data_IF_745821046854
#
_entry.id   IF_745821046854
#
_cell.length_a   1.000
_cell.length_b   1.000
_cell.length_c   1.000
_cell.angle_alpha   90.00
_cell.angle_beta   90.00
_cell.angle_gamma   90.00
#
_symmetry.space_group_name_H-M   'P 1'
#
loop_
_entity.id
_entity.type
_entity.pdbx_description
1 polymer ?
#
# COMPACT_ATOMS: atom_id res chain seq x y z
N UNK A 1 -3.98 -28.70 -4.66
CA UNK A 1 -4.67 -27.83 -3.26
C UNK A 1 -3.91 -26.99 -2.41
N UNK A 2 -2.84 -28.12 -2.23
CA UNK A 2 -2.08 -27.72 -0.83
C UNK A 2 -0.90 -26.57 -1.28
N UNK A 3 -0.18 -26.66 -2.46
CA UNK A 3 0.35 -25.46 -3.02
C UNK A 3 -0.47 -23.74 -3.58
N UNK A 4 -1.34 -23.94 -2.94
CA UNK A 4 -2.43 -22.74 -3.52
C UNK A 4 -2.23 -21.87 -2.12
N UNK A 5 -2.34 -22.79 -1.18
CA UNK A 5 -2.51 -22.49 0.82
C UNK A 5 -0.97 -21.61 0.80
N UNK A 6 0.01 -22.19 0.54
CA UNK A 6 0.92 -21.56 0.72
C UNK A 6 1.67 -20.46 0.11
N UNK A 7 0.79 -20.06 -1.26
CA UNK A 7 0.63 -18.95 -2.03
C UNK A 7 0.00 -17.54 -1.53
N UNK A 8 -0.86 -17.67 -0.62
CA UNK A 8 -1.51 -17.21 0.14
C UNK A 8 -1.28 -16.04 0.82
N UNK A 9 -1.41 -14.78 0.38
CA UNK A 9 -0.88 -13.72 0.78
C UNK A 9 -0.70 -12.91 2.55
N UNK A 10 -2.12 -13.62 2.43
CA UNK A 10 -2.66 -13.68 4.36
C UNK A 10 -1.65 -14.53 5.25
N UNK A 11 -1.42 -15.69 4.81
CA UNK A 11 -0.53 -16.89 5.18
C UNK A 11 1.21 -16.25 5.73
N UNK A 12 0.89 -15.71 4.43
CA UNK A 12 3.03 -14.96 3.88
C UNK A 12 3.21 -14.12 4.78
N UNK A 13 2.18 -13.31 4.63
CA UNK A 13 1.94 -11.80 5.56
C UNK A 13 2.09 -11.92 7.37
N UNK A 14 1.25 -12.89 7.44
CA UNK A 14 1.47 -13.20 9.26
C UNK A 14 2.59 -13.99 9.22
N UNK A 15 3.26 -14.86 8.63
CA UNK A 15 4.52 -15.65 8.73
C UNK A 15 5.71 -14.94 8.91
N UNK A 16 5.72 -13.81 7.94
CA UNK A 16 6.74 -13.35 7.80
C UNK A 16 6.77 -12.01 8.55
N UNK A 17 5.24 -11.43 9.11
CA UNK A 17 5.56 -10.35 10.09
C UNK A 17 5.66 -8.86 9.08
N UNK A 18 4.61 -9.34 7.89
CA UNK A 18 4.78 -7.90 7.24
C UNK A 18 3.82 -6.88 7.58
N UNK A 19 2.68 -7.22 7.83
CA UNK A 19 1.26 -7.16 8.54
C UNK A 19 0.47 -7.43 9.64
N UNK A 20 -0.23 -6.60 9.95
CA UNK A 20 -1.45 -6.60 10.48
C UNK A 20 -3.07 -5.93 10.34
N UNK A 21 -4.23 -6.52 10.51
CA UNK A 21 -5.24 -5.62 10.59
C UNK A 21 -6.28 -5.94 12.13
N UNK A 22 -6.79 -4.71 12.68
CA UNK A 22 -7.23 -4.69 13.90
C UNK A 22 -8.41 -4.48 13.49
N UNK A 23 -9.49 -4.21 14.69
CA UNK A 23 -10.95 -4.00 14.67
C UNK A 23 -11.26 -2.64 14.67
N UNK A 24 -10.20 -2.31 15.56
CA UNK A 24 -10.72 -0.21 15.62
C UNK A 24 -9.80 0.52 14.18
N UNK A 25 -9.89 -0.39 13.14
CA UNK A 25 -9.61 0.27 11.86
C UNK A 25 -9.67 -0.76 10.79
N UNK A 26 -11.01 -1.23 10.43
CA UNK A 26 -11.40 -2.28 9.83
C UNK A 26 -10.89 -1.86 8.60
N UNK A 27 -10.55 -2.86 7.29
CA UNK A 27 -9.86 -2.17 6.01
C UNK A 27 -8.75 -1.77 6.00
N UNK A 28 -7.80 -1.05 7.04
CA UNK A 28 -6.61 -0.35 7.22
C UNK A 28 -5.72 -1.26 7.92
N UNK A 29 -4.87 -1.52 6.59
CA UNK A 29 -3.48 -2.48 7.14
C UNK A 29 -2.28 -1.57 7.76
N UNK A 30 -1.81 -2.25 8.67
CA UNK A 30 -0.97 -1.82 9.80
C UNK A 30 0.70 -2.52 9.16
N UNK A 31 1.31 -1.93 8.50
CA UNK A 31 2.81 -2.15 7.62
C UNK A 31 3.63 -2.32 9.15
N UNK A 32 4.36 -3.79 9.28
CA UNK A 32 4.98 -4.10 10.35
C UNK A 32 6.34 -3.40 9.90
N UNK A 33 7.71 -2.88 10.52
CA UNK A 33 9.10 -3.32 9.76
C UNK A 33 9.43 -4.01 8.44
N UNK A 34 8.92 -4.72 8.31
CA UNK A 34 9.68 -5.94 7.03
C UNK A 34 8.59 -5.52 6.06
N UNK A 35 7.02 -5.53 6.41
CA UNK A 35 6.40 -5.03 5.29
C UNK A 35 6.51 -3.30 4.71
N UNK A 36 7.07 -2.61 5.83
CA UNK A 36 7.26 -1.04 5.38
C UNK A 36 8.22 -0.89 4.58
N UNK A 37 9.32 -1.93 4.77
CA UNK A 37 10.64 -1.90 3.61
C UNK A 37 10.16 -2.43 2.85
N UNK A 38 9.59 -3.28 2.26
CA UNK A 38 8.74 -3.31 1.07
C UNK A 38 8.65 -2.67 0.34
N UNK A 39 7.23 -2.02 1.15
CA UNK A 39 6.33 -1.53 0.73
C UNK A 39 7.37 0.06 0.32
N UNK A 40 8.03 0.76 0.79
CA UNK A 40 8.76 1.49 0.80
C UNK A 40 9.83 1.49 -0.38
N UNK A 41 10.16 0.45 -0.32
CA UNK A 41 11.21 0.00 -2.21
C UNK A 41 10.52 0.06 -3.16
N UNK A 42 9.01 -0.79 -3.06
CA UNK A 42 7.95 -0.51 -4.45
C UNK A 42 7.95 0.82 -4.67
N UNK A 43 7.64 1.65 -4.13
CA UNK A 43 7.30 3.41 -3.90
C UNK A 43 8.10 3.78 -4.40
N UNK A 44 9.97 3.98 -4.11
CA UNK A 44 11.27 4.27 -4.99
C UNK A 44 11.10 3.65 -6.34
N UNK A 45 10.81 2.49 -6.20
CA UNK A 45 11.34 2.00 -7.58
C UNK A 45 10.21 2.24 -8.69
N UNK A 46 8.88 2.91 -8.22
CA UNK A 46 7.84 3.56 -9.31
C UNK A 46 8.31 4.97 -9.65
N UNK A 47 8.57 5.75 -8.35
CA UNK A 47 8.88 7.51 -8.67
C UNK A 47 10.58 7.53 -9.29
N UNK A 48 11.71 6.52 -9.47
CA UNK A 48 12.61 6.49 -10.13
C UNK A 48 12.06 6.21 -11.81
N UNK A 49 11.01 5.69 -12.23
CA UNK A 49 10.29 5.05 -12.85
C UNK A 49 9.31 6.44 -13.87
N UNK A 50 8.59 7.17 -12.94
CA UNK A 50 7.76 8.35 -13.23
C UNK A 50 9.26 9.56 -13.48
N UNK A 51 10.06 9.58 -12.67
CA UNK A 51 10.95 10.92 -13.55
C UNK A 51 11.71 10.20 -14.72
N UNK A 52 12.23 9.14 -14.65
CA UNK A 52 12.63 8.80 -16.69
C UNK A 52 11.51 8.80 -17.25
N UNK A 53 10.21 8.97 -17.12
CA UNK A 53 9.16 9.10 -18.31
C UNK A 53 8.70 10.66 -18.23
N UNK A 54 9.06 11.56 -17.73
CA UNK A 54 8.89 13.19 -17.24
C UNK A 54 7.77 12.87 -16.96
N UNK A 55 7.50 12.64 -15.75
CA UNK A 55 6.03 12.62 -14.95
C UNK A 55 6.99 13.78 -13.73
N UNK A 56 5.98 14.91 -13.34
CA UNK A 56 6.38 15.48 -12.31
C UNK A 56 5.44 15.59 -11.00
N UNK A 57 5.77 14.69 -9.95
CA UNK A 57 5.46 14.50 -8.15
C UNK A 57 4.83 15.81 -8.22
N UNK A 58 3.37 15.47 -7.71
CA UNK A 58 2.53 16.29 -7.34
C UNK A 58 1.97 15.78 -5.54
N UNK A 59 2.16 16.64 -4.86
CA UNK A 59 1.59 16.35 -3.70
C UNK A 59 0.05 16.95 -3.23
N UNK A 60 -0.95 16.73 -3.05
CA UNK A 60 -2.51 16.92 -2.80
C UNK A 60 -2.99 16.46 -1.62
N UNK A 61 -3.56 17.48 -1.01
CA UNK A 61 -4.42 17.10 -0.05
C UNK A 61 -4.88 15.96 -0.12
N UNK A 62 -5.43 15.26 1.50
CA UNK A 62 -6.12 13.51 1.57
C UNK A 62 -7.58 14.10 2.31
N UNK A 63 -8.25 15.58 2.50
CA UNK A 63 -9.66 15.64 2.43
C UNK A 63 -9.76 16.99 1.90
N UNK A 64 -10.93 16.86 0.81
CA UNK A 64 -11.67 18.13 0.14
C UNK A 64 -12.95 18.64 0.87
N UNK A 65 -13.72 19.69 0.08
CA UNK A 65 -14.90 19.64 0.30
C UNK A 65 -15.66 19.24 -0.31
N UNK A 66 -17.09 18.92 0.19
CA UNK A 66 -17.79 17.98 -0.08
C UNK A 66 -18.36 18.34 -1.90
N UNK A 67 -18.61 19.51 -2.09
CA UNK A 67 -18.55 20.21 -3.72
C UNK A 67 -17.77 19.59 -4.96
N UNK A 68 -16.38 19.30 -4.28
CA UNK A 68 -15.50 19.03 -5.51
C UNK A 68 -15.86 17.31 -6.13
N UNK A 69 -16.16 16.40 -4.94
CA UNK A 69 -16.60 15.22 -5.47
C UNK A 69 -17.83 14.96 -5.84
N UNK A 70 -18.93 16.27 -5.66
CA UNK A 70 -20.26 16.20 -6.42
C UNK A 70 -20.34 16.62 -7.75
N UNK A 71 -18.93 17.06 -8.53
CA UNK A 71 -18.99 17.36 -9.86
C UNK A 71 -17.97 16.75 -10.11
N UNK A 72 -17.25 15.64 -9.42
CA UNK A 72 -16.10 14.76 -10.08
C UNK A 72 -16.71 13.66 -10.88
#
# INVERSE_FOLDING_TARGET
QEEAKNRDHRKIGKDQELFFFHDLSPGSCFFLPRGAFIYNTLTEFIRDEYWRRGFEEVASPNIYNSKLWETS
#
